data_IF_675471543042
#
_entry.id   IF_675471543042
#
_cell.length_a   1.000
_cell.length_b   1.000
_cell.length_c   1.000
_cell.angle_alpha   90.00
_cell.angle_beta   90.00
_cell.angle_gamma   90.00
#
_symmetry.space_group_name_H-M   'P 1'
#
loop_
_entity.id
_entity.type
_entity.pdbx_description
1 polymer ?
#
# COMPACT_ATOMS: atom_id res chain seq x y z
N UNK A 1 3.55 -10.73 18.49
CA UNK A 1 3.88 -11.04 16.85
C UNK A 1 3.17 -9.94 16.43
N UNK A 2 3.48 -9.42 14.83
CA UNK A 2 3.18 -7.95 14.12
C UNK A 2 2.89 -6.74 14.42
N UNK A 3 3.89 -6.30 15.35
CA UNK A 3 4.43 -4.92 15.41
C UNK A 3 4.19 -4.43 14.12
N UNK A 4 5.82 -4.88 13.86
CA UNK A 4 5.98 -4.58 12.54
C UNK A 4 5.19 -4.35 11.02
N UNK A 5 4.14 -5.41 11.34
CA UNK A 5 3.00 -5.85 10.16
C UNK A 5 2.04 -4.44 10.31
N UNK A 6 1.60 -4.24 11.67
CA UNK A 6 0.69 -3.03 11.93
C UNK A 6 1.57 -2.22 11.60
N UNK A 7 2.44 -1.90 11.25
CA UNK A 7 3.41 -0.58 11.73
C UNK A 7 3.68 -0.31 9.74
N UNK A 8 3.72 -0.97 9.05
CA UNK A 8 3.59 -1.51 7.20
C UNK A 8 2.39 -1.22 6.88
N UNK A 9 0.82 -1.64 7.41
CA UNK A 9 -0.17 -1.62 7.45
C UNK A 9 -0.45 0.03 7.29
N UNK A 10 -0.27 0.75 8.12
CA UNK A 10 -0.10 2.46 8.70
C UNK A 10 -0.21 3.01 7.87
N UNK A 11 2.08 2.51 7.17
CA UNK A 11 2.55 3.40 6.54
C UNK A 11 1.51 3.17 4.86
N UNK A 12 1.24 1.81 4.37
CA UNK A 12 0.51 1.30 3.56
C UNK A 12 -0.77 2.29 3.12
N UNK A 13 -1.75 2.29 4.40
CA UNK A 13 -3.03 3.55 4.11
C UNK A 13 -2.65 4.90 4.13
N UNK A 14 -1.81 5.21 4.76
CA UNK A 14 -1.17 6.88 4.34
C UNK A 14 -0.84 6.75 3.01
N UNK A 15 -0.01 6.05 2.21
CA UNK A 15 0.85 6.07 0.88
C UNK A 15 -0.51 6.34 -0.04
N UNK A 16 -1.72 5.49 -0.03
CA UNK A 16 -3.07 5.43 -0.44
C UNK A 16 -4.06 6.42 0.07
N UNK A 17 -3.84 7.19 1.18
CA UNK A 17 -4.60 8.42 1.29
C UNK A 17 -4.38 9.34 -0.14
N UNK A 18 -2.82 9.19 -0.06
CA UNK A 18 -1.99 10.53 -1.35
C UNK A 18 -2.47 10.25 -2.58
N UNK A 19 -2.18 8.13 -2.78
CA UNK A 19 -2.89 7.70 -4.12
C UNK A 19 -4.07 8.56 -4.58
N UNK A 20 -5.16 8.44 -3.18
CA UNK A 20 -6.48 8.83 -4.09
C UNK A 20 -6.83 10.57 -4.11
N UNK A 21 -5.74 10.87 -2.98
CA UNK A 21 -5.99 13.14 -3.00
C UNK A 21 -5.20 13.59 -4.38
N UNK A 22 -4.10 12.57 -4.80
CA UNK A 22 -3.47 13.06 -6.36
C UNK A 22 -4.91 12.55 -7.44
N UNK A 23 -5.93 11.58 -7.09
CA UNK A 23 -6.64 11.25 -7.65
C UNK A 23 -7.94 12.77 -8.09
N UNK A 24 -8.16 12.98 -6.82
CA UNK A 24 -8.91 14.67 -6.83
C UNK A 24 -8.30 15.40 -7.23
N UNK A 25 -7.36 16.16 -7.17
CA UNK A 25 -6.14 16.98 -7.77
C UNK A 25 -6.11 17.00 -9.77
N UNK A 26 -6.19 15.65 -10.22
CA UNK A 26 -6.28 15.55 -11.56
C UNK A 26 -7.37 15.47 -11.94
N UNK A 27 -8.84 15.62 -11.29
CA UNK A 27 -9.78 14.77 -11.74
C UNK A 27 -9.92 13.21 -12.28
N UNK A 28 -9.08 12.51 -11.60
CA UNK A 28 -9.72 10.94 -12.31
C UNK A 28 -9.88 10.25 -10.91
N UNK A 29 -10.81 10.65 -10.04
CA UNK A 29 -11.32 10.45 -8.77
C UNK A 29 -11.16 8.41 -8.98
N UNK A 30 -12.16 8.41 -9.55
CA UNK A 30 -12.69 7.00 -10.10
C UNK A 30 -11.31 5.58 -10.35
N UNK A 31 -10.83 6.22 -11.35
CA UNK A 31 -9.25 5.22 -11.78
C UNK A 31 -8.51 5.30 -10.50
N UNK A 32 -8.18 6.30 -9.55
CA UNK A 32 -7.25 6.48 -8.43
C UNK A 32 -7.72 5.67 -7.52
N UNK A 33 -9.23 5.96 -6.92
CA UNK A 33 -9.63 4.56 -6.14
C UNK A 33 -9.72 3.40 -6.31
N UNK A 34 -10.29 2.71 -7.74
CA UNK A 34 -10.34 1.62 -8.12
C UNK A 34 -8.75 0.84 -7.87
N UNK A 35 -7.56 2.03 -8.21
CA UNK A 35 -5.96 1.41 -7.89
C UNK A 35 -5.85 1.05 -6.00
N UNK A 36 -6.33 2.17 -5.78
CA UNK A 36 -6.41 2.19 -3.91
C UNK A 36 -6.95 0.87 -3.37
N UNK A 37 -8.09 0.85 -3.82
CA UNK A 37 -8.66 -0.56 -3.51
C UNK A 37 -8.37 -2.47 -4.12
N UNK A 38 -7.47 -1.76 -5.29
CA UNK A 38 -7.20 -2.81 -5.46
C UNK A 38 -5.72 -3.21 -5.08
N UNK A 39 -4.80 -2.24 -5.02
CA UNK A 39 -3.73 -2.67 -4.23
C UNK A 39 -4.14 -3.15 -2.65
N UNK A 40 -5.00 -2.21 -2.14
CA UNK A 40 -5.52 -2.50 -0.18
C UNK A 40 -5.61 -4.14 -0.21
N UNK A 41 -6.43 -4.23 -1.44
CA UNK A 41 -6.99 -5.85 -1.60
C UNK A 41 -6.13 -6.55 -1.94
N UNK A 42 -5.13 -6.65 -2.77
CA UNK A 42 -3.96 -7.61 -3.08
C UNK A 42 -3.06 -7.75 -1.79
N UNK A 43 -2.92 -6.68 -1.30
CA UNK A 43 -2.03 -7.29 0.20
C UNK A 43 -2.82 -7.66 1.20
N UNK A 44 -3.83 -7.43 1.32
CA UNK A 44 -4.60 -8.08 2.31
C UNK A 44 -5.07 -9.42 1.81
N UNK A 45 -5.08 -10.02 0.84
CA UNK A 45 -5.00 -11.17 0.07
C UNK A 45 -3.85 -12.19 -0.18
N UNK A 46 -3.01 -10.72 0.09
CA UNK A 46 -1.38 -11.90 0.47
C UNK A 46 -1.43 -13.16 2.22
N UNK A 47 -1.83 -12.46 2.85
CA UNK A 47 -1.93 -12.61 4.39
C UNK A 47 -2.18 -13.91 4.50
N UNK A 48 -3.40 -14.66 3.97
CA UNK A 48 -4.30 -16.08 3.97
C UNK A 48 -3.00 -16.76 2.68
N UNK A 49 -2.67 -15.93 2.11
CA UNK A 49 -2.23 -17.14 0.85
C UNK A 49 -0.70 -17.28 1.58
N UNK A 50 0.27 -16.85 2.19
CA UNK A 50 1.08 -16.65 2.30
C UNK A 50 1.52 -17.32 4.50
N UNK A 51 0.27 -16.68 4.83
CA UNK A 51 0.10 -17.80 5.98
C UNK A 51 0.58 -19.24 6.08
N UNK A 52 0.09 -20.01 4.97
CA UNK A 52 0.29 -21.74 4.85
C UNK A 52 1.63 -22.03 4.76
N UNK A 53 3.01 -21.17 4.75
CA UNK A 53 4.31 -21.33 4.04
C UNK A 53 5.08 -21.15 5.65
N UNK A 54 5.93 -22.09 5.99
CA UNK A 54 6.90 -22.37 7.11
C UNK A 54 7.16 -20.92 7.75
N UNK A 55 7.55 -20.28 6.36
CA UNK A 55 8.79 -18.73 6.51
C UNK A 55 7.44 -17.64 6.08
N UNK A 56 5.95 -17.95 6.70
CA UNK A 56 5.20 -17.16 6.23
C UNK A 56 5.34 -15.63 6.80
N UNK A 57 5.77 -15.52 8.36
CA UNK A 57 5.80 -14.01 9.02
C UNK A 57 6.89 -13.08 8.08
N UNK A 58 8.45 -13.86 7.46
CA UNK A 58 9.45 -12.99 7.06
C UNK A 58 8.57 -12.93 5.28
N UNK A 59 7.92 -13.73 4.67
CA UNK A 59 7.29 -13.12 3.48
C UNK A 59 6.37 -12.44 3.37
N UNK A 60 5.22 -12.37 4.71
CA UNK A 60 4.27 -11.45 4.97
C UNK A 60 4.77 -10.15 5.00
N UNK A 61 5.58 -9.77 5.48
CA UNK A 61 6.77 -8.76 6.03
C UNK A 61 7.55 -7.91 5.27
N UNK A 62 7.95 -8.68 4.28
CA UNK A 62 9.35 -8.82 3.13
C UNK A 62 8.27 -8.07 1.77
N UNK A 63 6.63 -8.94 1.83
CA UNK A 63 5.95 -8.38 0.87
C UNK A 63 5.53 -6.76 1.17
N UNK A 64 4.87 -6.79 1.71
CA UNK A 64 4.29 -5.66 3.09
C UNK A 64 5.28 -3.94 2.68
N UNK A 65 6.75 -4.46 2.84
CA UNK A 65 7.80 -3.83 2.92
C UNK A 65 8.08 -3.12 0.97
N UNK A 66 7.84 -4.05 0.39
CA UNK A 66 8.08 -4.23 -0.92
C UNK A 66 7.33 -3.17 -1.47
N UNK A 67 6.36 -3.05 -1.32
CA UNK A 67 4.84 -2.79 -1.45
C UNK A 67 4.58 -1.16 -1.17
N UNK A 68 5.29 -1.01 0.35
CA UNK A 68 5.05 0.53 0.67
C UNK A 68 6.40 1.21 0.37
N UNK A 69 7.44 0.94 0.08
CA UNK A 69 8.77 1.24 -0.72
C UNK A 69 7.96 1.73 -2.22
N UNK A 70 7.61 1.21 -2.88
CA UNK A 70 7.01 1.71 -4.13
C UNK A 70 5.64 2.78 -4.13
N UNK A 71 4.99 2.48 -2.77
CA UNK A 71 4.08 3.46 -2.41
C UNK A 71 4.50 4.85 -2.08
N UNK A 72 5.59 4.96 -0.89
CA UNK A 72 6.47 6.12 -0.72
C UNK A 72 7.15 6.91 -2.11
N UNK A 73 7.68 5.47 -3.14
CA UNK A 73 8.34 6.41 -3.95
C UNK A 73 7.68 7.20 -4.93
N UNK A 74 6.21 6.80 -4.95
CA UNK A 74 5.23 6.94 -5.94
C UNK A 74 4.39 8.70 -5.31
N UNK A 75 4.47 8.37 -3.56
CA UNK A 75 4.37 9.79 -2.88
C UNK A 75 5.11 10.55 -2.96
N UNK A 76 6.45 10.29 -2.94
CA UNK A 76 7.43 11.16 -3.20
C UNK A 76 7.32 11.78 -4.47
N UNK A 77 7.08 10.95 -5.51
CA UNK A 77 7.00 11.81 -6.89
C UNK A 77 6.00 12.38 -7.22
N UNK A 78 5.01 12.19 -6.44
CA UNK A 78 3.72 13.26 -6.82
C UNK A 78 3.25 14.12 -6.04
N UNK A 79 4.42 14.61 -5.17
CA UNK A 79 4.52 15.54 -4.57
C UNK A 79 4.04 16.98 -5.27
N UNK A 80 4.51 16.72 -6.34
CA UNK A 80 4.05 17.88 -7.43
C UNK A 80 3.06 18.27 -7.60
N UNK A 81 1.66 17.84 -7.10
CA UNK A 81 0.52 17.70 -7.33
C UNK A 81 -0.01 18.12 -6.23
N UNK A 82 0.53 18.73 -5.35
CA UNK A 82 0.17 19.36 -3.94
C UNK A 82 0.89 19.81 -3.12
N UNK A 83 1.99 20.15 -3.99
CA UNK A 83 2.79 21.43 -3.18
C UNK A 83 2.86 22.91 -3.82
#
# INVERSE_FOLDING_TARGET
LALLERVLAIILHVNLTVLDWNGFQIQRIALYLLIAIGIHGFVNSLIPIISSFSNSILLIEGAFAAVNIILVSYSYSSRKYYA
#
